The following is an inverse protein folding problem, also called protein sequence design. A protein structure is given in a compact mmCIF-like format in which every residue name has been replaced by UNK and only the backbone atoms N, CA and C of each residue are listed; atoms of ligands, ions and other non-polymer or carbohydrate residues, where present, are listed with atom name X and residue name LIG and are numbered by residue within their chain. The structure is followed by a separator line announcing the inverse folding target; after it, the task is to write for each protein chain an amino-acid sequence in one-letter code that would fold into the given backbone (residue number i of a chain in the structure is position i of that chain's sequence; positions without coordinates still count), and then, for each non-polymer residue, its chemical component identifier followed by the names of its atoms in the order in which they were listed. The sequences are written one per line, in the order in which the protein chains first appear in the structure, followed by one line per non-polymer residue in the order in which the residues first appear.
data_IF_933598103578
#
_entry.id   IF_933598103578
#
_cell.length_a   1.000
_cell.length_b   1.000
_cell.length_c   1.000
_cell.angle_alpha   90.00
_cell.angle_beta   90.00
_cell.angle_gamma   90.00
#
_symmetry.space_group_name_H-M   'P 1'
#
loop_
_entity.id
_entity.type
_entity.pdbx_description
1 polymer ?
#
# COMPACT_ATOMS: atom_id res chain seq x y z
N UNK A 1 -13.90 -0.37 20.48
CA UNK A 1 -13.70 0.80 19.87
C UNK A 1 -12.11 0.10 18.56
N UNK A 2 -12.62 0.72 17.84
CA UNK A 2 -11.91 0.26 16.37
C UNK A 2 -11.07 0.96 16.56
N UNK A 3 -9.76 -0.13 16.27
CA UNK A 3 -8.28 0.59 16.39
C UNK A 3 -7.79 0.34 14.74
N UNK A 4 -7.19 1.09 14.11
CA UNK A 4 -6.51 1.91 12.86
C UNK A 4 -5.51 2.01 13.23
N UNK A 5 -4.48 1.71 12.59
CA UNK A 5 -3.28 1.77 12.38
C UNK A 5 -2.93 1.96 10.58
N UNK A 6 -2.07 3.39 10.48
CA UNK A 6 -2.08 4.23 9.22
C UNK A 6 -0.61 4.23 9.47
N UNK A 7 -0.47 3.73 8.44
CA UNK A 7 1.11 3.59 7.79
C UNK A 7 1.33 4.76 7.11
N UNK A 8 2.54 5.56 6.78
CA UNK A 8 2.84 6.23 5.65
C UNK A 8 4.74 6.19 5.95
N UNK A 9 5.81 6.06 4.77
CA UNK A 9 6.46 6.03 4.49
C UNK A 9 7.71 7.54 5.10
N UNK A 10 7.40 8.50 4.51
CA UNK A 10 7.89 9.83 4.75
C UNK A 10 7.11 10.84 5.50
N UNK A 11 8.07 11.89 6.08
CA UNK A 11 6.71 12.43 6.81
C UNK A 11 6.00 14.21 6.06
N UNK A 12 6.36 13.95 4.29
CA UNK A 12 5.61 14.44 3.43
C UNK A 12 3.82 14.05 3.16
N UNK A 13 4.11 12.60 3.45
CA UNK A 13 2.55 11.53 3.24
C UNK A 13 1.89 11.96 4.30
N UNK A 14 2.42 12.55 5.95
CA UNK A 14 1.61 12.10 6.89
C UNK A 14 0.11 13.16 6.80
N UNK A 15 -0.94 12.57 6.74
CA UNK A 15 -2.46 13.23 6.81
C UNK A 15 -3.25 13.06 8.22
N UNK A 16 -3.07 13.29 9.09
CA UNK A 16 -3.73 12.92 10.22
C UNK A 16 -4.97 12.78 10.25
N UNK A 17 -6.05 11.73 10.52
CA UNK A 17 -7.62 11.38 10.32
C UNK A 17 -7.69 11.58 11.60
N UNK A 18 -9.15 12.09 11.61
CA UNK A 18 -9.70 12.40 12.87
C UNK A 18 -11.03 11.33 12.74
N UNK A 19 -11.51 10.35 13.42
CA UNK A 19 -13.15 10.12 13.33
C UNK A 19 -13.53 9.97 14.83
N UNK A 20 -14.84 10.13 14.82
CA UNK A 20 -15.06 9.53 16.15
C UNK A 20 -15.52 8.45 16.27
N UNK A 21 -15.27 7.98 17.68
CA UNK A 21 -15.32 6.72 18.33
C UNK A 21 -14.47 5.64 17.68
N UNK A 22 -13.01 6.24 16.88
CA UNK A 22 -11.85 5.35 16.32
C UNK A 22 -10.74 5.84 17.24
N UNK A 23 -10.17 4.62 17.48
CA UNK A 23 -8.46 5.03 17.53
C UNK A 23 -7.82 5.38 16.78
N UNK A 24 -7.03 5.91 16.34
CA UNK A 24 -6.23 5.97 14.78
C UNK A 24 -4.56 6.05 15.74
N UNK A 25 -3.59 5.14 15.41
CA UNK A 25 -2.50 5.19 15.58
C UNK A 25 -1.61 5.30 14.27
N UNK A 26 -0.26 5.75 14.90
CA UNK A 26 0.57 5.97 12.89
C UNK A 26 1.58 5.77 13.23
N UNK A 27 2.66 5.20 12.77
CA UNK A 27 3.83 4.58 12.41
C UNK A 27 4.32 5.18 10.97
N UNK A 28 5.93 5.69 11.05
CA UNK A 28 6.18 6.03 10.37
C UNK A 28 7.19 4.68 9.45
N UNK A 29 7.26 4.40 8.51
CA UNK A 29 7.80 2.99 7.91
C UNK A 29 8.90 3.38 7.38
N UNK A 30 9.25 4.40 7.14
CA UNK A 30 10.45 4.50 5.99
C UNK A 30 10.26 3.80 5.06
N UNK A 31 11.10 4.10 4.07
CA UNK A 31 11.33 3.61 2.18
C UNK A 31 12.09 2.30 2.39
N UNK A 32 11.61 1.60 1.70
CA UNK A 32 11.84 0.14 1.30
C UNK A 32 11.43 -0.97 2.16
N UNK A 33 11.36 -2.12 1.32
CA UNK A 33 10.31 -3.38 2.09
C UNK A 33 10.39 -3.76 2.97
N UNK A 34 12.17 -3.95 3.08
CA UNK A 34 12.71 -4.81 4.49
C UNK A 34 12.46 -3.70 5.59
N UNK A 35 13.03 -2.34 5.95
CA UNK A 35 12.38 -1.23 6.66
C UNK A 35 11.08 -0.89 7.38
N UNK A 36 10.35 -0.77 6.16
CA UNK A 36 8.44 -0.50 6.30
C UNK A 36 8.15 -1.93 6.76
N UNK A 37 8.62 -3.79 6.53
CA UNK A 37 7.68 -4.52 7.31
C UNK A 37 8.32 -4.44 8.41
N UNK A 38 9.73 -4.32 8.98
CA UNK A 38 9.96 -4.54 10.51
C UNK A 38 9.20 -3.61 11.10
N UNK A 39 9.03 -1.96 10.98
CA UNK A 39 8.46 -0.91 11.85
C UNK A 39 7.19 -1.18 11.86
N UNK A 40 6.38 -1.50 10.82
CA UNK A 40 5.18 -2.76 11.33
C UNK A 40 4.59 -3.58 11.53
N UNK A 41 6.11 -4.51 11.79
CA UNK A 41 5.58 -5.46 12.89
C UNK A 41 5.59 -5.13 13.95
N UNK A 42 6.37 -4.60 14.04
CA UNK A 42 6.23 -3.82 15.58
C UNK A 42 5.39 -2.67 16.24
N UNK A 43 4.88 -1.80 15.33
CA UNK A 43 3.72 -1.53 15.41
C UNK A 43 2.47 -2.32 15.64
N UNK A 44 2.18 -3.42 14.43
CA UNK A 44 0.85 -4.41 14.70
C UNK A 44 1.08 -5.18 16.11
N UNK A 45 2.38 -5.60 16.46
CA UNK A 45 2.50 -6.42 18.21
C UNK A 45 2.27 -5.27 19.13
N UNK A 46 2.38 -3.83 19.15
CA UNK A 46 1.80 -3.09 20.34
C UNK A 46 0.75 -2.39 20.03
N UNK A 47 0.09 -2.12 18.82
CA UNK A 47 -1.53 -1.35 18.51
C UNK A 47 -2.60 -2.55 18.91
N UNK A 48 -2.12 -4.10 18.41
CA UNK A 48 -3.07 -5.20 17.31
C UNK A 48 -4.40 -4.36 16.86
N UNK A 49 -4.16 -4.08 15.87
CA UNK A 49 -4.99 -2.71 15.27
C UNK A 49 -6.18 -3.45 14.63
N UNK A 50 -7.24 -3.36 14.46
CA UNK A 50 -8.41 -3.96 13.62
C UNK A 50 -8.18 -3.94 11.90
N UNK A 51 -6.87 -2.96 11.51
CA UNK A 51 -7.21 -2.58 9.81
C UNK A 51 -5.86 -1.94 9.89
N UNK A 52 -5.11 -1.97 8.41
CA UNK A 52 -4.48 -1.12 8.86
C UNK A 52 -4.71 -0.68 7.26
N UNK A 53 -4.17 0.90 7.46
CA UNK A 53 -4.40 1.71 6.12
C UNK A 53 -2.81 2.17 5.89
N UNK A 54 -2.44 2.35 4.73
CA UNK A 54 -1.34 2.97 4.29
C UNK A 54 -1.55 4.00 3.42
N UNK A 55 -0.86 5.14 3.78
CA UNK A 55 -0.69 6.11 2.86
C UNK A 55 0.19 6.56 2.73
N UNK A 56 0.25 7.31 1.48
CA UNK A 56 1.23 7.05 0.36
C UNK A 56 1.00 8.30 -1.09
N UNK A 57 2.31 8.64 -1.32
CA UNK A 57 2.19 8.91 -2.78
C UNK A 57 3.11 7.54 -3.43
N UNK A 58 2.85 8.14 -5.48
CA UNK A 58 2.88 7.09 -5.87
C UNK A 58 3.05 7.48 -7.82
N UNK A 59 4.32 6.93 -8.18
CA UNK A 59 3.97 7.05 -9.55
C UNK A 59 2.66 6.48 -10.32
N UNK A 60 2.55 6.84 -11.86
CA UNK A 60 1.77 6.44 -12.37
C UNK A 60 2.31 6.11 -13.77
N UNK A 61 1.43 5.19 -14.83
CA UNK A 61 1.92 5.33 -16.37
C UNK A 61 0.97 6.30 -17.03
N UNK A 62 -0.60 5.64 -16.42
CA UNK A 62 -1.98 5.82 -17.04
C UNK A 62 -2.45 7.15 -17.10
N UNK A 63 -2.31 7.64 -15.53
CA UNK A 63 -3.53 8.62 -14.51
C UNK A 63 -2.57 9.82 -14.58
N UNK A 64 -2.89 11.10 -13.59
CA UNK A 64 -2.35 12.37 -13.92
C UNK A 64 -2.50 12.33 -12.69
N UNK A 65 -1.12 13.59 -12.31
CA UNK A 65 -0.90 13.73 -11.13
C UNK A 65 -1.99 14.47 -10.46
N UNK A 66 -2.11 14.06 -8.67
CA UNK A 66 -2.95 14.54 -8.29
C UNK A 66 -4.67 13.60 -7.99
N UNK A 67 -4.11 12.60 -8.85
CA UNK A 67 -5.32 11.65 -8.84
C UNK A 67 -5.24 10.57 -7.42
N UNK A 68 -6.13 10.02 -6.55
CA UNK A 68 -6.27 9.32 -5.57
C UNK A 68 -6.95 7.69 -5.55
N UNK A 69 -5.97 7.01 -5.33
CA UNK A 69 -6.68 5.55 -5.74
C UNK A 69 -6.58 5.24 -4.41
N UNK A 70 -7.87 4.21 -4.24
CA UNK A 70 -8.00 3.34 -2.86
C UNK A 70 -7.75 1.45 -3.29
N UNK A 71 -6.69 1.41 -2.91
CA UNK A 71 -5.91 -0.19 -3.77
C UNK A 71 -6.30 -1.05 -2.67
N UNK A 72 -6.76 -2.15 -3.74
CA UNK A 72 -6.88 -3.81 -2.46
C UNK A 72 -6.37 -4.66 -3.39
N UNK A 73 -5.78 -4.52 -4.37
CA UNK A 73 -4.87 -5.43 -5.56
C UNK A 73 -3.82 -4.88 -5.28
N UNK A 74 -2.81 -5.66 -4.89
CA UNK A 74 -1.25 -5.82 -5.63
C UNK A 74 -0.50 -6.50 -5.95
N UNK A 75 0.44 -6.30 -6.59
CA UNK A 75 1.20 -7.13 -7.47
C UNK A 75 3.17 -6.30 -6.87
N UNK A 76 3.64 -7.67 -6.65
CA UNK A 76 5.20 -7.54 -6.29
C UNK A 76 5.84 -7.62 -7.53
N UNK A 77 6.22 -6.63 -8.57
CA UNK A 77 7.06 -6.53 -9.83
C UNK A 77 8.56 -7.46 -9.72
N UNK A 78 8.97 -7.51 -8.25
CA UNK A 78 10.21 -8.09 -8.16
C UNK A 78 9.83 -9.42 -8.18
N UNK A 79 8.99 -9.93 -7.60
CA UNK A 79 8.18 -11.21 -7.35
C UNK A 79 7.77 -11.88 -8.77
N UNK A 80 7.38 -11.03 -9.84
CA UNK A 80 6.97 -11.18 -10.93
C UNK A 80 7.62 -12.12 -12.20
N UNK A 81 8.88 -11.59 -11.96
CA UNK A 81 10.27 -12.45 -12.56
C UNK A 81 10.27 -13.44 -12.19
N UNK A 82 9.97 -14.54 -11.25
CA UNK A 82 10.12 -15.37 -10.45
C UNK A 82 9.02 -16.22 -10.44
N UNK A 83 8.03 -15.97 -10.86
CA UNK A 83 6.76 -16.50 -11.07
C UNK A 83 7.01 -18.12 -12.05
N UNK A 84 8.18 -18.10 -12.49
CA UNK A 84 8.46 -19.96 -13.32
C UNK A 84 9.09 -20.57 -12.29
N UNK A 85 9.43 -20.24 -10.78
CA UNK A 85 9.51 -20.76 -9.81
C UNK A 85 8.74 -20.86 -8.65
N UNK A 86 6.90 -20.57 -9.05
CA UNK A 86 6.23 -21.22 -8.79
C UNK A 86 5.84 -20.17 -7.37
N UNK A 87 6.31 -18.39 -7.81
CA UNK A 87 6.19 -17.82 -6.87
C UNK A 87 5.28 -16.96 -6.96
N UNK A 88 4.56 -16.48 -5.91
CA UNK A 88 3.18 -15.94 -5.73
C UNK A 88 2.95 -14.55 -5.69
N UNK A 89 2.99 -13.51 -7.24
CA UNK A 89 3.18 -12.39 -6.51
C UNK A 89 2.07 -11.12 -6.88
N UNK A 90 1.16 -11.68 -6.60
CA UNK A 90 -0.40 -10.94 -6.66
C UNK A 90 -0.90 -11.08 -4.93
N UNK A 91 -1.51 -10.23 -4.67
CA UNK A 91 -2.33 -10.64 -3.22
C UNK A 91 -3.97 -9.66 -3.71
N UNK A 92 -5.09 -9.95 -3.63
CA UNK A 92 -6.12 -9.71 -3.15
C UNK A 92 -6.96 -9.57 -1.57
N UNK A 93 -6.70 -8.39 -1.41
CA UNK A 93 -7.19 -7.93 0.46
C UNK A 93 -8.73 -8.05 0.41
N UNK A 94 -9.45 -8.04 -0.45
CA UNK A 94 -10.45 -7.96 -0.76
C UNK A 94 -11.65 -8.92 0.33
N UNK A 95 -11.09 -10.06 -0.02
CA UNK A 95 -11.74 -11.22 0.65
C UNK A 95 -11.93 -10.81 2.53
N UNK A 96 -10.73 -10.83 2.70
CA UNK A 96 -10.10 -10.49 4.02
C UNK A 96 -11.11 -9.09 4.87
N UNK A 97 -11.12 -7.87 3.61
CA UNK A 97 -11.44 -6.66 4.11
C UNK A 97 -13.62 -7.23 4.44
N UNK A 98 -13.75 -7.93 3.46
CA UNK A 98 -15.50 -8.18 3.79
C UNK A 98 -15.40 -8.90 4.39
N UNK A 99 -14.62 -9.98 5.14
CA UNK A 99 -15.16 -11.26 6.18
C UNK A 99 -14.85 -10.22 7.60
N UNK A 100 -14.38 -9.12 7.72
CA UNK A 100 -14.13 -8.43 9.00
C UNK A 100 -14.90 -7.42 8.44
N UNK A 101 -16.12 -6.76 7.55
CA UNK A 101 -16.84 -6.22 7.70
C UNK A 101 -16.64 -4.66 7.18
N UNK A 102 -15.34 -4.38 6.51
CA UNK A 102 -14.78 -3.65 5.89
C UNK A 102 -15.51 -3.20 4.65
N UNK A 103 -15.64 -2.03 3.45
CA UNK A 103 -15.74 -1.89 2.30
C UNK A 103 -16.73 -2.74 1.13
N UNK A 104 -17.79 -3.02 2.10
CA UNK A 104 -19.14 -3.08 1.89
C UNK A 104 -19.75 -3.13 0.52
N UNK A 105 -19.00 -1.67 0.41
CA UNK A 105 -20.04 -0.80 -0.34
C UNK A 105 -18.90 0.04 -1.82
N UNK A 106 -17.59 -0.45 -1.65
CA UNK A 106 -16.87 -0.10 -2.72
C UNK A 106 -16.84 -0.75 -4.07
N UNK A 107 -17.44 -0.26 -4.84
CA UNK A 107 -17.34 -0.53 -6.37
C UNK A 107 -16.08 -0.60 -7.43
N UNK A 108 -15.37 0.07 -6.59
CA UNK A 108 -13.87 0.49 -7.51
C UNK A 108 -12.72 -0.08 -6.56
N UNK A 109 -12.24 -0.63 -7.33
CA UNK A 109 -10.43 -0.97 -6.76
C UNK A 109 -9.32 -0.91 -7.72
N UNK A 110 -8.45 0.11 -7.14
CA UNK A 110 -7.26 0.40 -7.83
C UNK A 110 -6.22 -0.99 -7.35
N UNK A 111 -5.02 -1.25 -8.28
CA UNK A 111 -3.83 -2.10 -8.39
C UNK A 111 -2.93 -1.23 -7.96
N UNK A 112 -1.79 -1.51 -6.84
CA UNK A 112 -0.91 -1.05 -6.72
C UNK A 112 0.48 -1.97 -6.97
N UNK A 113 1.26 -1.78 -7.79
CA UNK A 113 2.53 -2.34 -8.14
C UNK A 113 3.73 -1.91 -7.27
N UNK A 114 4.11 -2.88 -6.51
CA UNK A 114 5.35 -2.80 -5.41
C UNK A 114 6.65 -3.16 -6.22
N UNK A 115 7.72 -2.77 -6.09
CA UNK A 115 9.32 -3.12 -6.45
C UNK A 115 10.33 -1.89 -5.38
N UNK A 116 11.50 -2.95 -4.93
CA UNK A 116 12.06 -2.43 -4.71
C UNK A 116 13.42 -1.52 -5.69
N UNK A 117 12.95 -0.90 -7.02
CA UNK A 117 13.89 -0.31 -7.55
C UNK A 117 12.71 0.78 -8.02
N UNK A 118 13.50 2.52 -8.09
CA UNK A 118 12.86 3.64 -8.36
C UNK A 118 12.87 3.16 -9.82
N UNK A 119 11.31 3.03 -10.85
CA UNK A 119 11.17 3.67 -11.64
C UNK A 119 11.44 4.75 -12.60
N UNK A 120 12.01 4.84 -13.70
CA UNK A 120 12.44 5.89 -14.07
C UNK A 120 11.65 6.11 -15.88
N UNK A 121 11.48 4.40 -16.19
CA UNK A 121 11.77 4.46 -17.48
C UNK A 121 9.96 3.83 -17.66
N UNK A 122 9.32 3.95 -19.28
CA UNK A 122 8.23 3.01 -19.24
C UNK A 122 8.70 1.81 -19.86
N UNK A 123 8.17 0.92 -18.84
CA UNK A 123 8.13 -0.30 -19.21
C UNK A 123 6.25 -0.34 -18.74
N UNK A 124 5.96 -1.91 -19.32
CA UNK A 124 4.76 -2.44 -19.24
C UNK A 124 4.29 -2.88 -18.00
N UNK A 125 4.27 -2.57 -17.20
CA UNK A 125 3.57 -2.51 -15.69
C UNK A 125 2.51 -2.67 -16.05
N UNK A 126 1.83 -3.81 -14.80
CA UNK A 126 0.66 -4.20 -14.45
C UNK A 126 0.36 -3.16 -13.13
N UNK A 127 -0.76 -2.48 -13.37
CA UNK A 127 -1.51 -1.93 -12.20
C UNK A 127 -2.03 -0.14 -12.41
N UNK A 128 -2.09 0.72 -11.43
CA UNK A 128 -2.86 1.56 -11.66
C UNK A 128 -2.24 3.06 -11.07
N UNK A 129 -0.94 2.42 -10.37
CA UNK A 129 0.08 3.42 -9.23
C UNK A 129 1.42 2.46 -8.74
N UNK A 130 2.31 3.00 -9.22
CA UNK A 130 3.62 2.33 -8.34
C UNK A 130 4.14 2.85 -7.39
N UNK A 131 4.69 2.04 -6.17
CA UNK A 131 5.15 2.49 -5.02
C UNK A 131 6.64 1.84 -4.72
N UNK A 132 7.36 1.74 -3.68
CA UNK A 132 8.42 0.79 -3.44
C UNK A 132 8.16 0.30 -2.02
N UNK A 133 7.26 0.40 -1.47
CA UNK A 133 7.60 -0.30 -0.15
C UNK A 133 6.34 -1.32 0.58
N UNK A 134 5.17 -0.63 -0.15
CA UNK A 134 3.78 -1.92 0.14
C UNK A 134 3.55 -2.73 0.46
N UNK A 135 4.52 -3.84 -0.56
CA UNK A 135 3.98 -5.38 -0.76
C UNK A 135 4.15 -6.28 0.26
N UNK A 136 5.40 -5.52 1.11
CA UNK A 136 6.26 -6.56 2.53
C UNK A 136 5.05 -6.12 3.64
N UNK A 137 4.49 -4.56 3.26
CA UNK A 137 3.64 -4.39 4.68
C UNK A 137 2.50 -5.67 4.55
N UNK A 138 1.69 -5.29 3.09
CA UNK A 138 0.86 -5.99 3.16
C UNK A 138 0.80 -7.58 3.41
N UNK A 139 2.11 -8.12 2.63
CA UNK A 139 2.34 -9.37 3.45
C UNK A 139 2.36 -9.92 5.27
N UNK A 140 3.12 -9.22 5.40
CA UNK A 140 2.81 -9.25 7.30
C UNK A 140 1.81 -8.96 7.78
N UNK A 141 0.83 -8.12 7.26
CA UNK A 141 -0.70 -7.88 7.82
C UNK A 141 -1.45 -8.85 7.60
N UNK A 142 -1.16 -9.36 6.35
CA UNK A 142 -2.12 -10.79 5.66
C UNK A 142 -1.82 -12.01 6.62
N UNK A 143 -0.37 -12.48 6.88
CA UNK A 143 0.08 -13.53 7.87
C UNK A 143 -0.61 -13.38 9.25
N UNK A 144 -1.23 -12.27 9.47
CA UNK A 144 -2.02 -12.22 10.98
C UNK A 144 -3.28 -11.83 10.70
N UNK A 145 -3.54 -12.63 9.51
CA UNK A 145 -5.33 -12.08 9.17
C UNK A 145 -5.54 -10.38 9.20
N UNK A 146 -4.90 -9.38 9.23
CA UNK A 146 -5.52 -7.95 9.70
C UNK A 146 -5.53 -7.63 8.36
N UNK A 147 -6.69 -7.41 7.50
CA UNK A 147 -7.16 -5.87 6.80
C UNK A 147 -6.46 -5.22 6.61
N UNK A 148 -5.82 -4.76 4.95
CA UNK A 148 -4.89 -3.90 4.68
C UNK A 148 -5.71 -3.31 3.60
N UNK A 149 -5.35 -1.87 3.53
CA UNK A 149 -6.01 -1.35 2.18
C UNK A 149 -4.91 -0.07 1.63
N UNK A 150 -4.57 0.76 0.84
CA UNK A 150 -3.95 1.97 0.84
C UNK A 150 -4.32 2.60 -0.04
N UNK A 151 -3.96 4.09 0.59
CA UNK A 151 -4.67 5.48 -0.17
C UNK A 151 -3.58 5.81 -0.87
N UNK A 152 -3.48 5.73 -2.27
CA UNK A 152 -2.18 6.50 -3.06
C UNK A 152 -2.84 7.92 -3.67
N UNK A 153 -1.95 8.77 -3.03
CA UNK A 153 -1.95 10.29 -4.32
C UNK A 153 -0.86 10.39 -5.20
N UNK A 154 -1.43 10.36 -6.34
CA UNK A 154 -0.29 10.20 -7.89
C UNK A 154 0.66 11.58 -7.78
N UNK A 155 1.86 11.71 -6.87
CA UNK A 155 2.51 12.27 -7.34
C UNK A 155 3.65 13.10 -8.91
N UNK A 156 3.60 11.72 -9.52
CA UNK A 156 4.31 11.85 -10.89
C UNK A 156 3.72 10.76 -11.67
N UNK A 157 4.42 11.24 -13.17
CA UNK A 157 3.78 10.29 -14.32
C UNK A 157 5.47 9.71 -14.45
N UNK A 158 5.19 8.45 -14.56
CA UNK A 158 6.52 7.76 -14.59
C UNK A 158 6.88 8.11 -16.55
N UNK A 159 8.01 8.27 -16.67
CA UNK A 159 9.14 8.88 -17.77
C UNK A 159 8.79 10.05 -18.27
N UNK A 160 7.79 10.77 -17.33
CA UNK A 160 7.84 12.53 -17.63
C UNK A 160 9.00 13.04 -16.42
N UNK A 161 10.25 13.56 -17.21
CA UNK A 161 10.66 14.75 -16.51
C UNK A 161 10.43 15.09 -14.98
N UNK A 162 10.47 13.66 -13.76
CA UNK A 162 9.90 14.38 -12.10
C UNK A 162 10.76 14.86 -11.38
N UNK A 163 12.13 15.55 -12.37
CA UNK A 163 13.03 16.29 -11.67
C UNK A 163 12.94 17.91 -11.77
N UNK A 164 12.68 18.47 -11.56
CA UNK A 164 12.39 19.76 -11.17
C UNK A 164 11.73 20.50 -9.88
#
# INVERSE_FOLDING_TARGET
MLKILVTYAVQGEFTEIKWPDVEVYYVRTGIGKVKSAFHLSEAIQQVKPDIVINQGTAGTINHQVGDVFVCRHFVDRDMHKMTGLGMEYRIDSSELLAARGFCQHWTESATCNTGDSFLTELTDIEGDVVDMELMRRLLYAESKEIPFISVKYVSDVIGQNSCE
#
